data_IF_090337205766
#
_entry.id   IF_090337205766
#
_cell.length_a   1.000
_cell.length_b   1.000
_cell.length_c   1.000
_cell.angle_alpha   90.00
_cell.angle_beta   90.00
_cell.angle_gamma   90.00
#
_symmetry.space_group_name_H-M   'P 1'
#
loop_
_entity.id
_entity.type
_entity.pdbx_description
1 polymer ?
#
# COMPACT_ATOMS: atom_id res chain seq x y z
N UNK A 1 -29.02 -6.67 20.82
CA UNK A 1 -28.21 -8.15 21.23
C UNK A 1 -26.81 -7.37 20.95
N UNK A 2 -26.16 -7.29 22.14
CA UNK A 2 -24.62 -6.82 22.21
C UNK A 2 -24.47 -8.13 21.62
N UNK A 3 -23.58 -8.08 20.32
CA UNK A 3 -22.53 -9.39 19.99
C UNK A 3 -21.50 -9.02 21.02
N UNK A 4 -20.93 -10.19 21.83
CA UNK A 4 -20.06 -10.29 22.46
C UNK A 4 -18.84 -10.33 21.65
N UNK A 5 -18.00 -8.79 21.17
CA UNK A 5 -17.03 -8.43 20.46
C UNK A 5 -15.65 -9.91 21.07
N UNK A 6 -15.38 -10.87 20.95
CA UNK A 6 -14.11 -11.73 21.71
C UNK A 6 -12.94 -10.57 21.01
N UNK A 7 -12.73 -10.27 20.08
CA UNK A 7 -11.39 -9.55 20.10
C UNK A 7 -11.24 -8.44 20.71
N UNK A 8 -12.43 -8.03 20.91
CA UNK A 8 -12.45 -6.27 22.06
C UNK A 8 -12.00 -6.73 23.43
N UNK A 9 -12.26 -8.16 23.92
CA UNK A 9 -11.98 -8.21 25.46
C UNK A 9 -10.44 -9.07 25.33
N UNK A 10 -9.35 -9.38 24.71
CA UNK A 10 -8.41 -9.52 24.76
C UNK A 10 -7.23 -8.50 24.52
N UNK A 11 -6.34 -8.98 25.13
CA UNK A 11 -5.45 -7.83 26.00
C UNK A 11 -4.36 -7.65 25.05
N UNK A 12 -4.19 -6.24 24.78
CA UNK A 12 -3.37 -5.83 23.96
C UNK A 12 -2.37 -6.49 22.98
N UNK A 13 -1.43 -7.38 23.63
CA UNK A 13 -0.80 -8.42 23.27
C UNK A 13 -0.93 -9.52 23.01
N UNK A 14 -2.22 -10.42 23.14
CA UNK A 14 -3.06 -11.00 22.26
C UNK A 14 -3.60 -10.62 20.90
N UNK A 15 -4.01 -9.93 20.66
CA UNK A 15 -4.82 -8.88 19.53
C UNK A 15 -3.07 -8.46 19.42
N UNK A 16 -2.07 -7.91 19.71
CA UNK A 16 -1.00 -7.85 18.90
C UNK A 16 -0.57 -9.14 17.92
N UNK A 17 -0.17 -10.13 18.58
CA UNK A 17 -0.16 -11.91 17.79
C UNK A 17 -0.57 -11.90 16.83
N UNK A 18 -2.32 -12.24 16.73
CA UNK A 18 -3.41 -11.90 16.13
C UNK A 18 -3.01 -11.01 14.25
N UNK A 19 -2.99 -9.72 14.81
CA UNK A 19 -2.46 -8.84 14.31
C UNK A 19 -1.09 -9.15 13.17
N UNK A 20 -0.20 -9.86 13.96
CA UNK A 20 0.99 -10.44 12.88
C UNK A 20 0.80 -11.67 11.54
N UNK A 21 -0.44 -12.09 12.01
CA UNK A 21 -0.94 -12.91 10.71
C UNK A 21 -1.86 -12.17 9.98
N UNK A 22 -2.29 -11.14 9.89
CA UNK A 22 -2.96 -9.92 9.38
C UNK A 22 -2.11 -9.41 7.98
N UNK A 23 -2.69 -9.44 7.39
CA UNK A 23 -2.22 -8.48 5.61
C UNK A 23 -3.19 -7.36 5.77
N UNK A 24 -2.25 -6.23 4.94
CA UNK A 24 -2.81 -4.68 4.31
C UNK A 24 -4.03 -5.14 4.48
N UNK A 25 -4.79 -5.67 3.78
CA UNK A 25 -6.23 -5.92 3.24
C UNK A 25 -7.21 -6.46 4.56
N UNK A 26 -6.48 -7.11 5.74
CA UNK A 26 -7.20 -7.35 6.52
C UNK A 26 -7.27 -6.60 7.88
N UNK A 27 -6.25 -5.74 7.95
CA UNK A 27 -6.14 -4.37 8.74
C UNK A 27 -7.22 -3.79 7.92
N UNK A 28 -7.47 -3.68 6.70
CA UNK A 28 -7.94 -2.07 6.22
C UNK A 28 -9.45 -2.84 6.30
N UNK A 29 -10.10 -3.90 6.61
CA UNK A 29 -11.32 -4.20 6.90
C UNK A 29 -11.44 -4.22 8.54
N UNK A 30 -10.98 -5.05 8.98
CA UNK A 30 -10.66 -4.64 10.72
C UNK A 30 -10.53 -3.11 11.07
N UNK A 31 -10.49 -1.96 10.23
CA UNK A 31 -10.29 -0.91 10.84
C UNK A 31 -11.73 -0.05 10.21
N UNK A 32 -12.52 -0.79 9.42
CA UNK A 32 -13.98 -0.67 9.25
C UNK A 32 -14.99 -0.97 10.07
N UNK A 33 -14.26 -2.22 10.97
CA UNK A 33 -15.43 -2.59 11.73
C UNK A 33 -16.32 -1.96 12.96
N UNK A 34 -14.87 -1.22 14.12
CA UNK A 34 -15.58 -0.65 15.01
C UNK A 34 -14.26 0.37 15.20
N UNK A 35 -14.76 1.33 16.18
CA UNK A 35 -13.88 2.71 16.64
C UNK A 35 -12.43 2.23 17.31
N UNK A 36 -12.99 1.08 18.42
CA UNK A 36 -11.42 0.86 19.11
C UNK A 36 -10.74 0.02 18.54
N UNK A 37 -10.96 -0.98 17.33
CA UNK A 37 -9.99 -1.66 16.71
C UNK A 37 -9.29 -0.75 15.77
N UNK A 38 -10.01 0.64 15.12
CA UNK A 38 -9.48 1.04 14.47
C UNK A 38 -8.65 1.96 15.62
N UNK A 39 -9.04 2.49 16.37
CA UNK A 39 -7.83 3.32 17.16
C UNK A 39 -6.36 2.35 17.57
N UNK A 40 -7.03 1.05 18.06
CA UNK A 40 -5.61 0.38 18.52
C UNK A 40 -4.83 0.10 17.21
N UNK A 41 -5.42 -0.09 15.91
CA UNK A 41 -4.26 -0.25 14.55
C UNK A 41 -3.84 1.17 14.01
N UNK A 42 -4.36 2.20 15.02
CA UNK A 42 -3.84 3.50 14.26
C UNK A 42 -2.17 3.67 15.78
N UNK A 43 -2.83 3.19 17.00
CA UNK A 43 -1.66 3.59 17.77
C UNK A 43 -0.77 2.92 17.80
N UNK A 44 -1.00 1.25 17.36
CA UNK A 44 0.36 0.26 17.47
C UNK A 44 0.79 0.22 16.11
N UNK A 45 0.17 0.36 15.10
CA UNK A 45 0.60 0.97 13.42
C UNK A 45 1.26 -1.04 13.17
N UNK A 46 0.92 -1.83 13.57
CA UNK A 46 1.45 -3.19 12.82
C UNK A 46 1.99 -3.30 11.74
N UNK A 47 3.09 -4.25 11.53
CA UNK A 47 3.57 -3.81 9.89
C UNK A 47 2.66 -4.50 9.14
N UNK A 48 1.88 -3.58 8.13
CA UNK A 48 0.87 -3.94 6.98
C UNK A 48 1.99 -4.35 5.72
N UNK A 49 2.29 -5.72 6.08
CA UNK A 49 2.56 -6.36 4.94
C UNK A 49 1.37 -6.42 3.64
N UNK A 50 2.05 -6.41 2.49
CA UNK A 50 1.42 -6.89 1.15
C UNK A 50 1.94 -7.95 0.63
N UNK A 51 1.46 -9.00 0.80
CA UNK A 51 1.89 -10.10 -0.42
C UNK A 51 2.08 -9.83 -1.58
N UNK A 52 3.16 -10.33 -2.28
CA UNK A 52 3.07 -10.07 -3.73
C UNK A 52 2.34 -10.96 -4.79
N UNK A 53 1.75 -12.27 -3.87
CA UNK A 53 0.39 -12.61 -4.53
C UNK A 53 -0.69 -11.63 -4.38
N UNK A 54 -1.28 -10.71 -3.63
CA UNK A 54 -2.55 -9.91 -4.11
C UNK A 54 -2.26 -9.24 -4.72
N UNK A 55 -1.27 -8.94 -5.16
CA UNK A 55 -0.69 -7.43 -6.37
C UNK A 55 -0.72 -8.47 -7.80
N UNK A 56 -0.35 -9.45 -8.07
CA UNK A 56 -0.09 -10.53 -8.94
C UNK A 56 -1.77 -10.51 -8.92
N UNK A 57 -2.64 -10.66 -8.48
CA UNK A 57 -4.28 -11.07 -8.55
C UNK A 57 -4.73 -10.75 -9.77
N UNK A 58 -5.15 -11.26 -10.54
CA UNK A 58 -5.57 -10.92 -11.90
C UNK A 58 -7.15 -9.71 -11.88
N UNK A 59 -7.50 -9.65 -10.17
CA UNK A 59 -8.76 -9.06 -9.48
C UNK A 59 -8.06 -7.80 -8.90
N UNK A 60 -7.05 -7.55 -9.05
CA UNK A 60 -6.38 -6.56 -7.88
C UNK A 60 -6.32 -5.24 -9.11
N UNK A 61 -6.85 -4.36 -8.66
CA UNK A 61 -7.19 -2.73 -9.67
C UNK A 61 -6.11 -1.81 -8.46
N UNK A 62 -6.24 -1.35 -7.65
CA UNK A 62 -5.82 -0.35 -6.74
C UNK A 62 -5.74 -0.88 -5.20
N UNK A 63 -4.66 -0.26 -4.22
CA UNK A 63 -4.42 -0.15 -2.90
C UNK A 63 -4.04 1.04 -3.07
N UNK A 64 -4.41 1.70 -1.54
CA UNK A 64 -3.92 2.95 -1.18
C UNK A 64 -3.58 2.91 0.06
N UNK A 65 -2.14 2.55 0.48
CA UNK A 65 -1.80 2.84 1.92
C UNK A 65 -1.81 4.44 2.56
N UNK A 66 -2.26 5.00 3.57
CA UNK A 66 -2.16 6.36 3.81
C UNK A 66 -1.09 5.79 4.67
N UNK A 67 -0.23 7.28 5.15
CA UNK A 67 0.63 7.57 6.41
C UNK A 67 0.69 8.58 6.57
N UNK A 68 1.35 9.23 7.93
CA UNK A 68 1.22 10.51 8.37
C UNK A 68 2.56 10.91 8.88
N UNK A 69 3.55 10.63 8.07
CA UNK A 69 4.98 10.68 8.10
C UNK A 69 5.53 11.32 6.58
N UNK A 70 6.56 11.92 6.51
CA UNK A 70 7.46 11.44 5.39
C UNK A 70 8.22 10.66 4.90
N UNK A 71 8.41 10.16 3.56
CA UNK A 71 9.18 9.38 3.42
C UNK A 71 10.13 9.83 2.97
N UNK A 72 10.95 9.47 3.51
CA UNK A 72 12.62 10.04 2.11
C UNK A 72 13.04 9.14 1.08
N UNK A 73 13.22 10.27 0.33
CA UNK A 73 13.61 10.32 -0.81
C UNK A 73 14.53 9.27 -1.23
N UNK A 74 15.58 9.45 -0.09
CA UNK A 74 17.05 8.40 -0.46
C UNK A 74 16.50 7.16 0.04
N UNK A 75 15.67 6.83 0.52
CA UNK A 75 15.30 5.12 0.82
C UNK A 75 14.83 4.28 -0.05
N UNK A 76 13.89 5.20 -0.69
CA UNK A 76 13.56 4.64 -2.26
C UNK A 76 14.19 4.45 -3.85
N UNK A 77 14.95 5.74 -3.79
CA UNK A 77 15.69 5.78 -4.54
C UNK A 77 16.79 4.53 -4.72
N UNK A 78 17.23 4.44 -3.27
CA UNK A 78 18.33 3.20 -3.06
C UNK A 78 17.74 2.14 -3.23
N UNK A 79 16.15 2.01 -2.81
CA UNK A 79 15.42 0.69 -3.02
C UNK A 79 15.41 -0.37 -4.55
N UNK A 80 14.77 1.10 -5.55
CA UNK A 80 14.64 0.68 -7.02
C UNK A 80 15.99 0.64 -7.79
N UNK A 81 16.73 1.37 -7.81
CA UNK A 81 17.75 1.72 -8.27
C UNK A 81 17.82 2.72 -9.68
N UNK A 82 16.45 2.90 -9.37
CA UNK A 82 16.04 4.01 -10.79
C UNK A 82 15.26 4.97 -10.17
N UNK A 83 15.59 6.14 -10.83
CA UNK A 83 15.12 7.36 -10.44
C UNK A 83 13.22 7.13 -10.71
N UNK A 84 12.62 8.17 -9.91
CA UNK A 84 10.80 8.38 -10.58
C UNK A 84 11.02 9.03 -11.49
N UNK A 85 9.46 8.83 -12.30
CA UNK A 85 8.94 9.81 -13.09
C UNK A 85 8.34 10.45 -11.87
N UNK A 86 9.10 11.88 -11.87
CA UNK A 86 8.15 12.81 -11.71
C UNK A 86 7.58 14.08 -12.14
N UNK A 87 5.49 14.31 -11.87
CA UNK A 87 5.08 14.74 -12.96
C UNK A 87 5.38 16.66 -12.98
N UNK A 88 5.24 16.94 -13.57
CA UNK A 88 5.36 18.40 -13.34
C UNK A 88 3.89 19.54 -12.61
N UNK A 89 2.90 18.50 -13.09
CA UNK A 89 1.44 18.98 -12.29
C UNK A 89 1.57 18.38 -10.88
N UNK A 90 2.36 17.09 -10.34
CA UNK A 90 2.21 16.45 -9.28
C UNK A 90 3.59 16.54 -8.40
N UNK A 91 3.96 17.56 -8.53
CA UNK A 91 5.00 17.72 -7.60
C UNK A 91 5.36 17.16 -6.49
N UNK A 92 4.50 16.35 -6.13
CA UNK A 92 4.85 15.70 -4.50
C UNK A 92 4.55 14.17 -4.80
N UNK A 93 4.58 13.45 -5.76
CA UNK A 93 4.25 12.33 -6.63
C UNK A 93 5.14 11.67 -7.66
N UNK A 94 5.74 10.48 -6.77
CA UNK A 94 7.10 10.29 -7.61
C UNK A 94 6.32 8.78 -7.99
N UNK A 95 6.75 8.69 -9.23
CA UNK A 95 5.66 7.35 -10.21
C UNK A 95 7.04 5.86 -10.31
N UNK A 96 6.62 5.25 -9.97
CA UNK A 96 7.42 3.89 -10.74
C UNK A 96 6.40 3.21 -11.46
N UNK A 97 6.83 2.51 -12.55
CA UNK A 97 6.05 1.76 -13.49
C UNK A 97 6.83 0.29 -13.53
N UNK A 98 6.06 -0.96 -13.42
CA UNK A 98 6.95 -2.13 -13.49
C UNK A 98 6.12 -3.16 -14.43
N UNK A 99 6.64 -3.65 -15.39
CA UNK A 99 5.81 -4.48 -16.22
C UNK A 99 5.42 -5.76 -15.49
N UNK A 100 4.12 -6.12 -15.89
CA UNK A 100 3.59 -7.21 -15.57
C UNK A 100 3.60 -8.19 -15.95
N UNK A 101 4.26 -9.30 -15.48
CA UNK A 101 4.67 -10.64 -16.71
C UNK A 101 3.57 -10.97 -17.46
N UNK A 102 3.62 -11.47 -18.67
CA UNK A 102 2.85 -11.85 -19.33
C UNK A 102 1.70 -10.83 -20.08
N UNK A 103 1.68 -9.80 -19.73
CA UNK A 103 0.94 -8.72 -19.67
C UNK A 103 1.21 -7.35 -20.10
N UNK A 104 1.63 -6.90 -21.49
CA UNK A 104 1.97 -5.55 -22.39
C UNK A 104 0.60 -4.83 -21.51
N UNK A 105 -0.45 -5.12 -21.84
CA UNK A 105 -1.39 -3.81 -22.00
C UNK A 105 -1.43 -2.99 -20.41
N UNK A 106 -1.26 -3.55 -19.43
CA UNK A 106 -1.20 -3.50 -17.96
C UNK A 106 0.21 -2.91 -17.37
N UNK A 107 0.06 -2.22 -16.80
CA UNK A 107 2.07 -1.63 -15.61
C UNK A 107 1.11 -1.45 -14.99
N UNK A 108 1.83 -2.01 -13.29
CA UNK A 108 1.79 -1.45 -12.42
C UNK A 108 2.63 -0.57 -11.98
N UNK A 109 1.48 0.41 -11.37
CA UNK A 109 2.32 1.79 -11.33
C UNK A 109 2.17 1.67 -9.41
N UNK A 110 3.75 2.19 -9.22
CA UNK A 110 3.58 2.99 -7.65
C UNK A 110 3.85 4.33 -7.44
N UNK A 111 3.12 4.93 -7.06
CA UNK A 111 2.76 6.66 -6.32
C UNK A 111 3.00 6.62 -5.15
N UNK A 112 4.20 7.25 -4.94
CA UNK A 112 4.63 7.83 -3.83
C UNK A 112 4.77 9.33 -3.31
N UNK A 113 3.67 10.07 -2.96
CA UNK A 113 2.92 11.12 -2.59
C UNK A 113 3.97 11.19 -1.03
N UNK A 114 5.08 12.11 -0.71
CA UNK A 114 5.79 12.59 0.10
C UNK A 114 4.97 12.72 1.41
N UNK A 115 3.83 13.14 0.91
CA UNK A 115 3.52 14.06 2.47
C UNK A 115 1.93 13.21 3.11
N UNK A 116 1.47 12.33 2.47
CA UNK A 116 -0.05 11.68 2.44
C UNK A 116 -0.06 10.32 1.49
N UNK A 117 0.36 9.47 1.34
CA UNK A 117 0.47 8.12 0.48
C UNK A 117 0.75 7.25 -0.09
N UNK A 118 0.92 6.57 -0.26
CA UNK A 118 1.62 5.15 -1.47
C UNK A 118 0.48 4.57 -1.81
N UNK A 119 0.38 4.65 -3.21
CA UNK A 119 -0.81 4.07 -4.70
C UNK A 119 0.13 3.34 -5.01
N UNK A 120 -0.60 1.70 -5.15
CA UNK A 120 -0.20 0.57 -6.25
C UNK A 120 -1.63 1.04 -6.87
N UNK A 121 -1.06 0.94 -8.12
CA UNK A 121 -2.53 0.61 -9.42
C UNK A 121 -1.88 0.31 -10.56
N UNK A 122 -3.11 -0.91 -11.25
CA UNK A 122 -2.85 -1.20 -12.63
C UNK A 122 -2.88 -0.19 -13.48
N UNK A 123 -2.25 0.41 -14.25
CA UNK A 123 -2.50 1.81 -15.74
C UNK A 123 -2.17 0.92 -16.86
N UNK A 124 -3.00 1.70 -17.66
CA UNK A 124 -2.42 1.33 -19.06
C UNK A 124 -1.60 1.48 -19.45
N UNK A 125 -0.45 0.48 -20.35
CA UNK A 125 0.66 0.33 -20.23
C UNK A 125 0.97 1.56 -21.44
N UNK A 126 -0.62 2.38 -22.40
CA UNK A 126 -0.31 3.21 -23.39
C UNK A 126 -0.40 4.39 -22.62
N UNK A 127 -0.71 4.57 -21.09
CA UNK A 127 -0.87 5.72 -20.27
C UNK A 127 0.52 5.89 -19.90
N UNK A 128 1.47 5.11 -19.94
CA UNK A 128 2.92 5.46 -19.16
C UNK A 128 3.86 6.11 -20.15
N UNK A 129 3.96 7.70 -19.27
CA UNK A 129 4.74 8.56 -19.63
C UNK A 129 5.94 8.31 -20.87
N UNK A 130 6.63 8.91 -21.34
CA UNK A 130 7.51 8.33 -22.24
C UNK A 130 8.80 8.60 -21.54
N UNK A 131 8.88 9.83 -20.67
CA UNK A 131 9.72 9.61 -20.07
C UNK A 131 9.95 8.98 -18.74
N UNK A 132 9.19 7.72 -18.27
CA UNK A 132 9.67 7.27 -17.57
C UNK A 132 10.05 5.95 -18.04
N UNK A 133 10.54 5.44 -16.50
CA UNK A 133 11.36 4.08 -16.51
C UNK A 133 10.27 2.72 -16.36
N UNK A 134 10.15 1.91 -17.14
CA UNK A 134 9.49 0.70 -17.12
C UNK A 134 10.59 -0.34 -16.28
N UNK A 135 10.09 -0.28 -15.24
CA UNK A 135 10.93 -1.74 -14.35
C UNK A 135 11.08 -3.10 -14.82
N UNK A 136 11.37 -4.05 -15.21
CA UNK A 136 11.13 -5.96 -14.89
C UNK A 136 11.14 -6.37 -13.50
#
# INVERSE_FOLDING_TARGET
>A
MNADVPLLKLPDVAMNRILRHCEYPDFARLRKTCHSLRGFLDTTRPDARMDKTYVNSSTFNRCMIRYNETISLSDTVGKFGVQPYESEWARSSRQWFFCIPYDNTKVLKLDVNNRTFIKYERDSAADVPYAAVLIN
#
